data_IF_415698439723
#
_entry.id   IF_415698439723
#
_cell.length_a   1.000
_cell.length_b   1.000
_cell.length_c   1.000
_cell.angle_alpha   90.00
_cell.angle_beta   90.00
_cell.angle_gamma   90.00
#
_symmetry.space_group_name_H-M   'P 1'
#
loop_
_entity.id
_entity.type
_entity.pdbx_description
1 polymer ?
#
# COMPACT_ATOMS: atom_id res chain seq x y z
N UNK A 1 30.63 33.34 -7.88
CA UNK A 1 28.80 33.54 -6.69
C UNK A 1 28.54 32.19 -7.04
N UNK A 2 28.11 31.66 -8.76
CA UNK A 2 27.30 30.69 -9.32
C UNK A 2 27.73 28.74 -8.88
N UNK A 3 28.94 28.97 -8.94
CA UNK A 3 29.55 27.28 -8.00
C UNK A 3 29.00 27.80 -6.57
N UNK A 4 29.43 28.56 -5.97
CA UNK A 4 29.27 28.75 -3.99
C UNK A 4 27.71 27.99 -4.10
N UNK A 5 26.80 28.98 -4.57
CA UNK A 5 25.59 29.00 -4.49
C UNK A 5 25.01 27.47 -4.65
N UNK A 6 25.58 27.37 -5.83
CA UNK A 6 25.03 25.41 -6.33
C UNK A 6 25.64 24.36 -5.26
N UNK A 7 26.94 24.83 -4.69
CA UNK A 7 27.06 23.74 -3.70
C UNK A 7 26.75 24.09 -2.53
N UNK A 8 26.08 24.90 -1.92
CA UNK A 8 25.33 25.77 -0.87
C UNK A 8 24.06 24.68 -1.18
N UNK A 9 23.49 24.68 -2.14
CA UNK A 9 21.99 24.24 -2.30
C UNK A 9 22.53 21.80 -2.35
N UNK A 10 23.78 21.85 -2.63
CA UNK A 10 23.98 20.21 -2.55
C UNK A 10 24.07 20.06 -1.10
N UNK A 11 24.37 21.33 0.00
CA UNK A 11 24.59 20.89 0.94
C UNK A 11 23.15 20.70 1.56
N UNK A 12 21.94 21.94 1.46
CA UNK A 12 21.03 21.65 1.97
C UNK A 12 20.32 20.17 1.56
N UNK A 13 20.43 19.68 0.27
CA UNK A 13 19.88 18.73 0.13
C UNK A 13 20.99 17.07 0.60
N UNK A 14 21.87 17.38 0.96
CA UNK A 14 22.70 16.51 1.85
C UNK A 14 22.28 16.22 3.21
N UNK A 15 21.91 17.41 3.72
CA UNK A 15 21.39 17.65 5.17
C UNK A 15 20.10 17.63 5.29
N UNK A 16 19.26 17.42 4.67
CA UNK A 16 18.02 17.08 3.97
C UNK A 16 17.83 14.99 4.52
N UNK A 17 18.84 14.49 3.44
CA UNK A 17 18.92 13.44 3.45
C UNK A 17 19.39 12.90 4.47
N UNK A 18 20.12 13.45 5.36
CA UNK A 18 20.71 12.80 6.71
C UNK A 18 19.98 13.09 7.97
N UNK A 19 18.95 14.06 7.69
CA UNK A 19 17.48 14.02 8.80
C UNK A 19 18.05 15.49 9.33
N UNK A 20 19.06 16.22 9.20
CA UNK A 20 19.92 17.50 10.27
C UNK A 20 18.99 18.70 9.22
N UNK A 21 17.92 18.87 9.54
CA UNK A 21 16.73 19.71 8.76
C UNK A 21 17.05 21.19 9.04
N UNK A 22 18.08 21.48 10.71
CA UNK A 22 18.06 22.74 11.07
C UNK A 22 19.14 23.33 10.70
N UNK A 23 20.29 22.42 9.98
CA UNK A 23 21.00 23.06 9.08
C UNK A 23 20.90 23.51 7.67
N UNK A 24 20.09 22.23 7.32
CA UNK A 24 19.28 22.79 5.85
C UNK A 24 18.71 24.00 6.06
N UNK A 25 17.51 24.00 6.58
CA UNK A 25 17.44 25.05 6.94
C UNK A 25 17.99 26.46 6.96
N UNK A 26 19.12 27.02 7.85
CA UNK A 26 19.72 27.64 7.87
C UNK A 26 20.70 28.11 6.75
N UNK A 27 21.14 26.75 5.95
CA UNK A 27 21.84 27.09 4.40
C UNK A 27 21.25 27.96 3.65
N UNK A 28 19.77 26.66 3.79
CA UNK A 28 18.85 27.85 2.86
C UNK A 28 18.23 29.35 2.98
N UNK A 29 17.88 29.50 4.16
CA UNK A 29 17.89 31.06 4.72
C UNK A 29 18.92 31.78 4.72
N UNK A 30 20.31 31.56 4.90
CA UNK A 30 21.52 32.39 4.41
C UNK A 30 21.60 32.38 2.56
N UNK A 31 21.21 31.09 2.00
CA UNK A 31 21.34 31.63 0.17
C UNK A 31 20.35 32.84 -0.15
N UNK A 32 19.08 32.80 0.59
CA UNK A 32 17.82 33.76 0.43
C UNK A 32 18.05 35.10 1.19
N UNK A 33 18.86 35.18 1.78
CA UNK A 33 19.31 36.79 2.56
C UNK A 33 20.01 37.24 1.35
N UNK A 34 21.18 36.35 0.95
CA UNK A 34 21.93 36.93 -0.13
C UNK A 34 21.33 37.54 -1.17
N UNK A 35 19.66 37.33 -1.19
CA UNK A 35 19.10 38.24 -2.73
C UNK A 35 18.81 37.48 -3.85
N UNK A 36 17.88 36.01 -3.16
CA UNK A 36 17.53 35.16 -4.43
C UNK A 36 18.12 34.65 -5.87
N UNK A 37 19.86 35.11 -5.39
CA UNK A 37 20.29 34.80 -6.55
C UNK A 37 20.71 33.67 -7.08
N UNK A 38 20.13 32.36 -5.73
CA UNK A 38 20.78 30.80 -5.87
C UNK A 38 19.11 29.99 -6.83
N UNK A 39 18.11 31.27 -6.94
CA UNK A 39 17.01 30.93 -7.68
C UNK A 39 17.18 30.91 -9.14
N UNK A 40 17.77 31.96 -9.42
CA UNK A 40 18.29 32.55 -10.82
C UNK A 40 19.53 31.88 -11.02
N UNK A 41 20.21 31.78 -10.68
CA UNK A 41 21.42 30.34 -11.17
C UNK A 41 21.02 29.34 -11.68
N UNK A 42 20.65 28.36 -10.51
CA UNK A 42 20.20 27.23 -10.10
C UNK A 42 18.85 26.73 -10.17
N UNK A 43 17.88 27.39 -10.98
CA UNK A 43 16.63 27.78 -10.54
C UNK A 43 15.92 26.13 -9.96
N UNK A 44 16.62 25.33 -11.04
CA UNK A 44 15.92 23.29 -11.14
C UNK A 44 16.60 22.70 -9.45
N UNK A 45 17.36 22.87 -9.24
CA UNK A 45 18.35 22.96 -7.85
C UNK A 45 18.30 23.42 -6.88
N UNK A 46 17.26 24.83 -6.84
CA UNK A 46 16.51 25.57 -5.78
C UNK A 46 15.44 24.92 -5.42
N UNK A 47 14.61 24.95 -6.37
CA UNK A 47 12.90 24.37 -6.33
C UNK A 47 13.07 22.76 -5.73
N UNK A 48 14.15 22.01 -6.41
CA UNK A 48 14.15 20.55 -5.94
C UNK A 48 14.68 20.42 -4.57
N UNK A 49 15.54 21.66 -3.88
CA UNK A 49 16.75 21.58 -2.60
C UNK A 49 14.82 21.95 -1.62
N UNK A 50 14.43 23.04 -2.23
CA UNK A 50 13.27 23.38 -1.25
C UNK A 50 11.97 22.06 -1.27
N UNK A 51 11.88 21.75 -2.31
CA UNK A 51 10.82 20.41 -2.28
C UNK A 51 11.12 19.81 -1.33
N UNK A 52 12.31 19.25 -1.30
CA UNK A 52 12.90 17.67 -0.62
C UNK A 52 12.67 18.08 0.72
N UNK A 53 13.40 19.35 1.10
CA UNK A 53 13.14 19.76 2.46
C UNK A 53 11.80 19.89 3.10
N UNK A 54 10.99 20.73 2.58
CA UNK A 54 9.39 21.02 3.02
C UNK A 54 8.76 19.54 3.01
N UNK A 55 9.04 17.89 2.45
CA UNK A 55 8.56 16.90 1.94
C UNK A 55 8.96 16.60 3.36
N UNK A 56 10.42 16.63 3.84
CA UNK A 56 10.74 15.28 4.73
C UNK A 56 10.61 16.62 6.34
N UNK A 57 10.07 17.47 6.24
CA UNK A 57 9.29 18.27 7.47
C UNK A 57 7.96 18.02 7.68
N UNK A 58 7.15 17.10 6.23
CA UNK A 58 6.17 17.10 6.57
C UNK A 58 5.14 18.33 6.06
N UNK A 59 5.84 19.43 5.22
CA UNK A 59 5.06 20.55 5.05
C UNK A 59 4.53 20.68 3.71
N UNK A 60 3.82 19.49 3.30
CA UNK A 60 3.43 19.38 2.14
C UNK A 60 2.75 20.86 1.08
N UNK A 61 2.28 21.39 1.84
CA UNK A 61 1.52 23.07 1.28
C UNK A 61 2.68 23.86 0.85
N UNK A 62 3.94 23.99 1.44
CA UNK A 62 5.32 24.65 0.65
C UNK A 62 5.84 24.55 -0.31
N UNK A 63 6.18 22.31 -0.14
CA UNK A 63 6.24 21.74 -1.17
C UNK A 63 5.66 21.71 -2.23
N UNK A 64 4.49 21.99 -2.49
CA UNK A 64 3.45 21.84 -3.85
C UNK A 64 4.11 22.93 -4.96
N UNK A 65 4.07 24.14 -4.46
CA UNK A 65 5.00 24.99 -6.17
C UNK A 65 6.48 24.85 -6.62
N UNK A 66 7.08 23.99 -5.70
CA UNK A 66 8.61 23.97 -6.01
C UNK A 66 8.13 22.46 -6.20
N UNK A 67 7.99 21.65 -5.84
CA UNK A 67 7.61 19.78 -6.44
C UNK A 67 6.82 20.38 -7.85
N UNK A 68 5.90 21.17 -7.83
CA UNK A 68 5.19 21.55 -9.67
C UNK A 68 6.23 22.00 -10.63
N UNK A 69 6.90 22.81 -9.89
CA UNK A 69 7.86 23.63 -11.25
C UNK A 69 9.12 22.48 -11.26
N UNK A 70 9.76 21.34 -10.45
CA UNK A 70 10.80 20.73 -11.13
C UNK A 70 10.14 19.51 -11.88
N UNK A 71 8.81 19.24 -11.24
CA UNK A 71 8.36 18.09 -12.02
C UNK A 71 7.70 18.23 -13.50
N UNK A 72 7.44 19.83 -14.11
CA UNK A 72 7.56 20.43 -14.92
C UNK A 72 8.39 20.86 -15.93
N UNK A 73 9.38 20.79 -15.65
CA UNK A 73 11.38 21.27 -16.05
C UNK A 73 11.87 19.46 -16.11
N UNK A 74 11.35 18.82 -15.32
CA UNK A 74 12.11 17.08 -15.75
C UNK A 74 11.80 16.65 -17.26
N UNK A 75 13.30 16.41 -17.58
CA UNK A 75 13.39 16.07 -18.86
C UNK A 75 13.61 14.23 -19.35
N UNK A 76 14.07 13.95 -18.19
CA UNK A 76 14.10 12.34 -18.10
C UNK A 76 12.98 12.07 -18.26
N UNK A 77 12.10 10.51 -18.29
CA UNK A 77 11.15 9.89 -18.68
C UNK A 77 10.90 9.81 -16.79
N UNK A 78 11.57 8.59 -16.86
CA UNK A 78 11.69 8.37 -15.58
C UNK A 78 11.85 8.91 -14.17
N UNK A 79 12.72 10.02 -14.13
CA UNK A 79 12.61 10.70 -12.88
C UNK A 79 11.22 11.96 -13.17
N UNK A 80 10.94 11.74 -14.02
CA UNK A 80 9.70 12.96 -14.19
C UNK A 80 8.33 12.60 -14.12
N UNK A 81 8.17 11.24 -14.56
CA UNK A 81 7.27 10.06 -13.94
C UNK A 81 7.21 9.98 -12.33
N UNK A 82 8.16 9.82 -11.90
CA UNK A 82 8.42 9.72 -9.99
C UNK A 82 7.80 10.84 -9.80
N UNK A 83 8.44 12.32 -10.20
CA UNK A 83 8.71 13.54 -9.29
C UNK A 83 6.51 13.86 -9.96
N UNK A 84 6.03 13.45 -11.37
CA UNK A 84 4.54 13.69 -11.81
C UNK A 84 3.80 12.85 -10.41
N UNK A 85 4.35 11.52 -10.35
CA UNK A 85 3.36 10.93 -9.21
C UNK A 85 3.60 11.12 -7.98
N UNK A 86 4.76 11.86 -7.13
CA UNK A 86 4.84 12.37 -6.05
C UNK A 86 3.86 13.82 -5.60
N UNK A 87 4.03 14.39 -7.21
CA UNK A 87 2.97 15.40 -7.17
C UNK A 87 1.59 15.04 -6.93
N UNK A 88 0.93 13.95 -7.49
CA UNK A 88 -0.22 13.84 -7.75
C UNK A 88 -0.43 13.15 -5.64
N UNK A 89 0.36 12.21 -4.99
CA UNK A 89 0.43 12.74 -3.91
C UNK A 89 0.20 13.38 -2.66
N UNK A 90 1.13 14.43 -3.03
CA UNK A 90 0.79 15.85 -2.27
C UNK A 90 -0.26 16.58 -2.80
N UNK A 91 -0.65 16.61 -3.72
CA UNK A 91 -1.89 17.24 -4.21
C UNK A 91 -3.59 16.58 -3.11
N UNK A 92 -3.32 15.01 -3.26
CA UNK A 92 -3.91 13.93 -2.95
C UNK A 92 -4.20 14.39 -1.72
N UNK A 93 -2.95 14.46 -0.45
CA UNK A 93 -2.84 14.77 0.65
C UNK A 93 -3.36 16.09 1.05
N UNK A 94 -3.46 17.06 0.46
CA UNK A 94 -4.16 18.67 0.48
C UNK A 94 -5.41 18.92 0.25
N UNK A 95 -5.76 17.31 -0.54
CA UNK A 95 -7.44 17.83 -0.76
C UNK A 95 -7.67 18.00 -2.05
N UNK A 96 -6.50 18.14 -3.08
CA UNK A 96 -6.88 18.92 -4.42
C UNK A 96 -6.52 17.47 -5.76
N UNK A 97 -8.08 16.56 -5.16
CA UNK A 97 -8.51 15.59 -5.76
C UNK A 97 -8.43 15.47 -7.39
N UNK A 98 -9.12 16.81 -8.45
CA UNK A 98 -8.68 17.21 -9.37
C UNK A 98 -7.52 17.05 -10.27
N UNK A 99 -6.30 17.69 -9.30
CA UNK A 99 -5.38 17.99 -9.93
C UNK A 99 -4.16 16.69 -9.27
N UNK A 100 -4.15 16.34 -8.12
CA UNK A 100 -3.81 15.21 -8.09
C UNK A 100 -4.39 13.80 -9.02
N UNK A 101 -5.66 14.07 -9.54
CA UNK A 101 -5.99 13.15 -10.93
C UNK A 101 -5.18 13.63 -12.17
N UNK A 102 -5.08 14.47 -12.40
CA UNK A 102 -4.01 14.85 -13.79
C UNK A 102 -2.48 14.93 -13.36
N UNK A 103 -2.12 14.81 -12.35
CA UNK A 103 -0.97 14.55 -12.09
C UNK A 103 -0.74 13.21 -12.58
N UNK A 104 -1.44 12.15 -11.84
CA UNK A 104 -1.17 10.85 -11.89
C UNK A 104 -1.64 10.42 -13.65
N UNK A 105 -2.57 10.88 -13.71
CA UNK A 105 -2.39 10.75 -15.26
C UNK A 105 -1.33 10.85 -16.70
N UNK A 106 -0.99 12.40 -16.04
CA UNK A 106 0.98 12.69 -16.83
C UNK A 106 1.67 11.78 -15.97
N UNK A 107 1.89 11.13 -14.87
CA UNK A 107 2.61 10.50 -14.52
C UNK A 107 2.62 8.72 -15.30
N UNK A 108 1.53 8.18 -15.26
CA UNK A 108 1.32 7.23 -16.21
C UNK A 108 1.21 7.27 -17.33
N UNK A 109 1.34 8.75 -18.08
CA UNK A 109 1.72 8.28 -19.51
C UNK A 109 3.14 8.63 -19.99
N UNK A 110 4.02 9.09 -18.73
CA UNK A 110 5.13 9.19 -19.29
C UNK A 110 6.03 8.33 -18.32
N UNK A 111 5.70 6.98 -17.56
CA UNK A 111 6.37 6.06 -17.13
C UNK A 111 6.76 4.95 -17.89
N UNK A 112 7.89 5.09 -18.16
CA UNK A 112 8.59 3.96 -18.81
C UNK A 112 8.77 2.72 -18.27
N UNK A 113 8.31 2.32 -17.25
CA UNK A 113 8.28 1.32 -16.71
C UNK A 113 6.85 0.53 -16.00
N UNK A 114 6.91 -0.93 -16.43
CA UNK A 114 5.03 -0.84 -16.19
C UNK A 114 4.61 -0.77 -14.59
N UNK A 115 5.59 -1.14 -13.32
CA UNK A 115 4.72 -0.86 -12.21
C UNK A 115 4.76 0.60 -11.73
N UNK A 116 5.28 1.57 -12.17
CA UNK A 116 5.42 2.88 -11.89
C UNK A 116 4.15 3.29 -13.00
N UNK A 117 3.96 2.71 -14.29
CA UNK A 117 2.64 2.91 -14.88
C UNK A 117 1.56 2.54 -14.46
N UNK A 118 1.57 1.57 -13.61
CA UNK A 118 0.71 1.00 -13.09
C UNK A 118 -0.06 1.20 -11.65
N UNK A 119 1.09 1.64 -10.61
CA UNK A 119 0.97 2.49 -9.95
C UNK A 119 -0.07 3.94 -9.64
N UNK A 120 0.75 4.59 -11.06
CA UNK A 120 -0.29 5.90 -11.48
C UNK A 120 -1.40 5.60 -11.97
N UNK A 121 -2.15 4.29 -12.48
CA UNK A 121 -3.25 4.49 -13.16
C UNK A 121 -3.66 3.67 -11.71
N UNK A 122 -3.57 2.89 -10.95
CA UNK A 122 -3.71 2.29 -9.54
C UNK A 122 -4.71 3.75 -8.72
N UNK A 123 -3.53 4.64 -8.46
CA UNK A 123 -3.87 6.28 -7.89
C UNK A 123 -4.88 6.75 -8.93
N UNK A 124 -4.99 6.97 -9.96
CA UNK A 124 -5.70 8.06 -10.72
C UNK A 124 -7.17 7.40 -10.52
N UNK A 125 -7.74 5.76 -10.84
CA UNK A 125 -8.79 5.21 -10.66
C UNK A 125 -9.11 5.34 -9.36
N UNK A 126 -8.42 5.31 -8.03
CA UNK A 126 -8.80 5.53 -6.74
C UNK A 126 -9.41 6.92 -6.36
N UNK A 127 -8.55 7.49 -6.93
CA UNK A 127 -9.10 9.05 -6.65
C UNK A 127 -10.67 9.78 -7.69
N UNK A 128 -10.69 8.79 -8.57
CA UNK A 128 -11.91 9.38 -10.07
C UNK A 128 -13.05 8.91 -9.25
N UNK A 129 -14.26 9.55 -9.39
CA UNK A 129 -15.58 9.68 -9.13
C UNK A 129 -16.48 8.71 -10.47
N UNK A 130 -15.59 7.82 -11.13
CA UNK A 130 -16.09 6.93 -11.98
C UNK A 130 -17.25 6.07 -11.51
N UNK A 131 -17.35 5.97 -10.61
CA UNK A 131 -18.25 4.80 -10.29
C UNK A 131 -18.00 3.72 -10.73
N UNK A 132 -19.28 2.87 -10.85
CA UNK A 132 -19.72 1.42 -11.57
C UNK A 132 -18.28 1.17 -12.28
N UNK A 133 -17.39 2.04 -13.13
CA UNK A 133 -17.00 2.04 -14.05
C UNK A 133 -15.74 1.75 -13.78
N UNK A 134 -15.21 2.35 -12.71
CA UNK A 134 -13.92 2.10 -11.71
C UNK A 134 -13.59 0.34 -11.44
N UNK A 135 -14.58 -0.46 -10.92
CA UNK A 135 -14.51 -1.65 -10.75
C UNK A 135 -14.22 -2.69 -11.67
N UNK A 136 -14.73 -2.03 -12.77
CA UNK A 136 -14.90 -2.69 -14.42
C UNK A 136 -13.20 -2.53 -14.89
N UNK A 137 -13.20 -1.45 -14.83
CA UNK A 137 -11.71 -1.08 -15.41
C UNK A 137 -10.42 -1.86 -14.00
N UNK A 138 -11.00 -2.02 -13.46
CA UNK A 138 -9.59 -2.89 -12.15
C UNK A 138 -9.73 -4.09 -12.63
N UNK A 139 -10.99 -4.52 -12.48
CA UNK A 139 -10.94 -6.04 -13.72
C UNK A 139 -10.69 -6.58 -14.40
N UNK A 140 -10.62 -5.64 -15.68
CA UNK A 140 -9.68 -5.38 -17.04
C UNK A 140 -8.22 -5.46 -17.12
N UNK A 141 -7.99 -4.88 -16.05
CA UNK A 141 -6.68 -4.61 -15.56
C UNK A 141 -5.90 -6.37 -14.96
N UNK A 142 -6.49 -6.27 -14.04
CA UNK A 142 -5.89 -7.80 -13.96
C UNK A 142 -5.85 -9.02 -14.49
N UNK A 143 -6.69 -8.51 -15.39
CA UNK A 143 -6.38 -9.44 -16.65
C UNK A 143 -5.56 -9.58 -17.73
N UNK A 144 -4.85 -8.56 -18.11
CA UNK A 144 -3.72 -7.97 -18.68
C UNK A 144 -2.08 -8.60 -18.37
N UNK A 145 -2.05 -9.52 -19.50
CA UNK A 145 -0.70 -10.06 -19.00
C UNK A 145 0.45 -9.58 -18.93
N UNK A 146 0.39 -8.23 -19.43
CA UNK A 146 1.77 -7.19 -18.84
C UNK A 146 1.89 -7.05 -17.65
N UNK A 147 0.58 -6.94 -16.74
CA UNK A 147 0.32 -6.46 -15.67
C UNK A 147 0.51 -7.90 -14.43
N UNK A 148 0.97 -9.39 -14.64
CA UNK A 148 0.67 -10.45 -14.64
C UNK A 148 1.57 -9.99 -12.93
N UNK A 149 2.49 -9.48 -13.03
CA UNK A 149 3.68 -9.66 -11.85
C UNK A 149 3.22 -8.76 -10.49
N UNK A 150 2.07 -7.95 -10.91
CA UNK A 150 1.40 -7.06 -9.81
C UNK A 150 0.30 -6.69 -10.02
N UNK A 151 -0.51 -8.33 -10.14
CA UNK A 151 -1.77 -8.65 -10.04
C UNK A 151 -2.49 -8.66 -8.47
N UNK A 152 -1.49 -8.78 -7.24
CA UNK A 152 -2.16 -8.74 -6.02
C UNK A 152 -1.91 -7.03 -5.57
N UNK A 153 -1.38 -5.91 -6.57
CA UNK A 153 -1.70 -4.50 -6.00
C UNK A 153 -3.01 -4.03 -6.51
N UNK A 154 -3.41 -5.01 -7.85
CA UNK A 154 -5.01 -4.42 -8.60
C UNK A 154 -6.00 -4.99 -8.08
N UNK A 155 -5.49 -6.63 -7.57
CA UNK A 155 -6.58 -7.24 -6.73
C UNK A 155 -6.63 -6.35 -5.41
N UNK A 156 -5.80 -5.74 -4.75
CA UNK A 156 -5.72 -5.13 -3.10
C UNK A 156 -6.40 -3.46 -3.59
N UNK A 157 -6.25 -3.16 -4.82
CA UNK A 157 -7.42 -1.92 -5.54
C UNK A 157 -8.35 -2.05 -5.57
N UNK A 158 -8.93 -3.02 -5.83
CA UNK A 158 -10.04 -3.63 -5.97
C UNK A 158 -10.91 -3.58 -5.33
N UNK A 159 -10.17 -4.24 -4.23
CA UNK A 159 -10.64 -4.88 -2.80
C UNK A 159 -11.02 -3.62 -1.93
N UNK A 160 -9.80 -2.19 -2.33
CA UNK A 160 -10.41 -0.70 -1.65
C UNK A 160 -11.62 -0.55 -2.23
N UNK A 161 -11.47 -0.26 -3.52
CA UNK A 161 -12.59 0.06 -4.08
C UNK A 161 -14.61 -0.57 -3.38
N UNK A 162 -14.09 -2.40 -3.54
CA UNK A 162 -15.52 -2.64 -3.21
C UNK A 162 -15.73 -2.49 -1.71
N UNK A 163 -14.54 -2.27 -0.67
CA UNK A 163 -15.09 -1.46 0.41
C UNK A 163 -15.65 -0.07 0.55
N UNK A 164 -15.04 0.98 -0.08
CA UNK A 164 -15.77 2.08 -0.08
C UNK A 164 -17.28 2.11 -1.13
N UNK A 165 -17.59 1.31 -1.57
CA UNK A 165 -19.00 0.77 -2.15
C UNK A 165 -19.67 0.29 -1.15
N UNK A 166 -19.75 -0.73 0.30
CA UNK A 166 -19.84 -1.39 0.33
C UNK A 166 -20.08 -2.50 0.19
N UNK A 167 -19.28 -3.14 -0.90
CA UNK A 167 -19.21 -4.58 -1.34
C UNK A 167 -18.33 -5.01 -0.69
N UNK A 168 -18.55 -6.44 0.75
CA UNK A 168 -17.64 -6.46 1.70
C UNK A 168 -17.33 -7.98 0.82
N UNK A 169 -18.46 -8.28 0.83
CA UNK A 169 -17.90 -9.86 -0.22
C UNK A 169 -17.08 -9.97 -1.23
N UNK A 170 -17.40 -8.89 -1.96
CA UNK A 170 -16.27 -8.61 -3.25
C UNK A 170 -15.32 -8.58 -3.31
N UNK A 171 -14.57 -7.05 -2.09
CA UNK A 171 -13.79 -6.68 -1.15
C UNK A 171 -12.93 -8.06 -0.84
N UNK A 172 -13.53 -8.78 0.23
CA UNK A 172 -13.22 -10.25 0.39
C UNK A 172 -12.58 -11.21 -0.24
N UNK A 173 -12.98 -11.61 -1.68
CA UNK A 173 -12.99 -12.37 -2.73
C UNK A 173 -11.89 -11.72 -3.50
N UNK A 174 -11.57 -9.99 -3.41
CA UNK A 174 -10.40 -9.74 -4.03
C UNK A 174 -9.28 -9.79 -2.95
N UNK A 175 -9.34 -9.31 -2.14
CA UNK A 175 -7.85 -9.67 -0.82
C UNK A 175 -7.33 -11.15 -1.10
N UNK A 176 -8.56 -11.93 -0.93
CA UNK A 176 -7.84 -13.36 -0.95
C UNK A 176 -7.32 -13.31 -2.63
N UNK A 177 -8.09 -13.07 -3.96
CA UNK A 177 -6.85 -12.55 -5.03
C UNK A 177 -5.89 -12.24 -5.02
N UNK A 178 -5.79 -11.14 -4.26
CA UNK A 178 -4.36 -10.40 -3.60
C UNK A 178 -3.27 -11.17 -3.29
N UNK A 179 -3.91 -12.24 -2.31
CA UNK A 179 -2.66 -13.01 -1.31
C UNK A 179 -2.40 -13.93 -2.32
N UNK A 180 -3.19 -14.73 -3.04
CA UNK A 180 -3.06 -15.72 -4.05
C UNK A 180 -2.28 -15.91 -5.13
N UNK A 181 -2.36 -14.50 -6.04
CA UNK A 181 -1.64 -13.85 -6.89
C UNK A 181 -0.15 -13.64 -6.75
N UNK A 182 0.06 -12.88 -5.22
CA UNK A 182 1.38 -12.22 -4.71
C UNK A 182 2.82 -13.39 -5.30
N UNK A 183 3.45 -13.23 -6.14
CA UNK A 183 4.58 -13.95 -6.24
C UNK A 183 5.67 -13.86 -5.19
N UNK A 184 6.07 -12.46 -4.44
CA UNK A 184 6.87 -12.04 -4.06
C UNK A 184 6.64 -11.39 -2.17
N UNK A 185 5.54 -11.72 -1.85
CA UNK A 185 4.69 -11.37 -0.73
C UNK A 185 5.29 -10.15 -0.24
N UNK A 186 5.10 -8.71 -1.05
CA UNK A 186 5.25 -7.99 -0.49
C UNK A 186 4.08 -7.05 -0.32
N UNK A 187 4.41 -5.38 0.01
CA UNK A 187 3.32 -4.62 0.54
C UNK A 187 2.10 -5.10 -0.03
N UNK A 188 1.32 -5.23 -1.12
CA UNK A 188 0.42 -5.23 -1.42
C UNK A 188 -0.41 -6.87 -0.58
N UNK A 189 0.56 -7.99 -0.68
CA UNK A 189 0.25 -9.49 -0.08
C UNK A 189 0.00 -9.14 1.34
N UNK A 190 1.02 -8.24 2.36
CA UNK A 190 1.20 -8.04 3.48
C UNK A 190 -0.54 -7.35 3.71
N UNK A 191 -0.50 -6.14 3.31
CA UNK A 191 -1.90 -5.36 3.33
C UNK A 191 -3.00 -5.95 3.37
N UNK A 192 -3.16 -7.04 2.21
CA UNK A 192 -4.70 -7.56 1.99
C UNK A 192 -4.76 -8.58 3.14
N UNK A 193 -3.58 -9.56 3.66
CA UNK A 193 -3.05 -10.16 4.87
C UNK A 193 -4.35 -9.49 5.93
N UNK A 194 -3.59 -7.86 6.19
CA UNK A 194 -3.61 -7.01 7.11
C UNK A 194 -5.35 -6.66 7.16
N UNK A 195 -6.38 -6.94 6.31
CA UNK A 195 -7.42 -6.44 5.79
C UNK A 195 -8.25 -7.52 6.25
N UNK A 196 -7.78 -8.73 5.45
CA UNK A 196 -8.68 -10.34 5.59
C UNK A 196 -8.93 -10.38 7.42
N UNK A 197 -7.77 -9.97 7.90
CA UNK A 197 -7.46 -10.18 9.54
C UNK A 197 -8.31 -9.59 10.07
N UNK A 198 -8.49 -8.24 9.97
CA UNK A 198 -9.14 -7.33 10.63
C UNK A 198 -10.92 -7.53 10.17
N UNK A 199 -10.97 -8.00 9.01
CA UNK A 199 -12.34 -8.19 8.21
C UNK A 199 -12.94 -9.83 9.35
N UNK A 200 -11.56 -10.55 9.67
CA UNK A 200 -12.25 -11.33 10.57
C UNK A 200 -12.66 -11.41 11.80
N UNK A 201 -11.19 -10.65 12.23
CA UNK A 201 -11.65 -9.77 13.67
C UNK A 201 -13.49 -9.08 13.77
N UNK A 202 -13.36 -8.19 13.26
CA UNK A 202 -14.76 -7.76 12.81
C UNK A 202 -16.09 -8.81 12.72
N UNK A 203 -15.89 -10.11 12.70
CA UNK A 203 -16.38 -11.26 12.48
C UNK A 203 -16.37 -12.36 13.29
N UNK A 204 -16.02 -11.93 14.43
CA UNK A 204 -15.91 -12.49 15.45
C UNK A 204 -14.41 -14.00 15.56
N UNK A 205 -14.14 -14.18 14.52
CA UNK A 205 -13.46 -15.10 13.78
C UNK A 205 -12.10 -15.18 14.43
N UNK A 206 -11.44 -15.50 15.60
CA UNK A 206 -11.02 -14.95 16.34
C UNK A 206 -9.33 -15.76 15.61
N UNK A 207 -9.17 -17.36 15.25
CA UNK A 207 -8.34 -17.91 14.88
C UNK A 207 -7.93 -17.74 13.51
N UNK A 208 -8.75 -17.49 12.65
CA UNK A 208 -8.85 -16.48 11.32
C UNK A 208 -7.71 -15.32 11.47
N UNK A 209 -8.68 -14.30 12.39
CA UNK A 209 -7.89 -13.10 12.18
C UNK A 209 -6.60 -13.17 12.87
N UNK A 210 -6.40 -14.05 14.02
CA UNK A 210 -4.90 -14.29 14.33
C UNK A 210 -3.99 -14.60 13.02
N UNK A 211 -4.65 -16.02 12.28
CA UNK A 211 -3.52 -16.61 11.34
C UNK A 211 -2.96 -15.21 9.97
N UNK A 212 -4.07 -14.79 9.80
CA UNK A 212 -4.17 -13.86 8.91
C UNK A 212 -3.32 -12.26 9.45
N UNK A 213 -3.39 -11.77 10.78
CA UNK A 213 -2.43 -10.82 10.86
C UNK A 213 -1.28 -11.11 11.57
N UNK A 214 -0.93 -12.01 12.07
CA UNK A 214 0.43 -12.58 12.31
C UNK A 214 1.37 -12.88 11.07
N UNK A 215 0.62 -13.38 9.91
CA UNK A 215 1.42 -13.63 8.61
C UNK A 215 1.65 -12.09 7.98
N UNK A 216 0.67 -10.88 8.01
CA UNK A 216 0.62 -9.64 7.70
C UNK A 216 1.79 -8.88 8.34
N UNK A 217 2.19 -8.82 9.77
CA UNK A 217 2.94 -7.80 10.49
C UNK A 217 4.10 -8.47 10.58
N UNK A 218 4.94 -9.16 9.79
CA UNK A 218 6.71 -9.14 9.51
C UNK A 218 6.86 -8.39 8.17
N UNK A 219 5.59 -8.46 7.13
CA UNK A 219 6.18 -7.61 5.57
C UNK A 219 5.38 -6.27 5.82
N UNK A 220 4.62 -5.86 7.09
CA UNK A 220 4.30 -4.70 6.69
C UNK A 220 4.70 -3.69 7.31
N UNK A 221 4.77 -2.71 6.17
CA UNK A 221 5.59 -1.23 7.11
C UNK A 221 4.70 -0.68 8.41
N UNK A 222 6.31 -0.79 8.91
CA UNK A 222 5.76 0.03 10.14
C UNK A 222 5.17 1.47 9.79
N UNK A 223 5.25 1.98 8.53
CA UNK A 223 4.31 3.41 8.43
C UNK A 223 3.07 3.08 8.19
N UNK A 224 2.39 1.85 8.00
CA UNK A 224 1.25 1.56 7.49
C UNK A 224 0.22 1.88 8.61
N UNK A 225 -1.27 2.71 8.19
CA UNK A 225 -1.75 2.61 9.55
C UNK A 225 -2.39 1.74 10.60
N UNK A 226 -2.14 0.31 9.82
CA UNK A 226 -2.73 -0.31 10.69
C UNK A 226 -1.76 -1.07 11.52
N UNK A 227 -0.12 -0.87 11.20
CA UNK A 227 0.56 -1.70 11.93
C UNK A 227 0.88 -1.62 13.26
N UNK A 228 0.67 -0.11 13.92
CA UNK A 228 0.55 -0.17 15.25
C UNK A 228 -0.76 -1.20 16.12
N UNK A 229 -1.73 -1.01 15.84
CA UNK A 229 -2.99 -1.67 16.50
C UNK A 229 -2.72 -3.13 16.36
N UNK A 230 -2.70 -4.21 14.76
CA UNK A 230 -2.23 -4.81 14.89
C UNK A 230 -1.27 -5.61 15.36
N UNK A 231 -0.28 -4.70 15.90
CA UNK A 231 1.31 -5.18 16.66
C UNK A 231 0.61 -5.35 17.92
N UNK A 232 -0.84 -4.50 18.67
CA UNK A 232 -1.25 -4.47 19.82
C UNK A 232 -2.03 -5.48 20.38
N UNK A 233 -3.00 -6.04 18.84
CA UNK A 233 -4.16 -6.94 18.99
C UNK A 233 -3.42 -8.82 19.04
N UNK A 234 -2.12 -8.72 18.65
CA UNK A 234 -2.13 -10.29 18.11
C UNK A 234 -1.85 -11.07 19.64
N UNK A 235 -1.03 -10.37 20.49
CA UNK A 235 -1.17 -10.80 21.73
C UNK A 235 -2.30 -11.72 22.50
N UNK A 236 -3.61 -10.74 22.67
CA UNK A 236 -4.69 -10.94 23.00
C UNK A 236 -5.15 -12.09 22.12
N UNK A 237 -5.13 -11.72 20.58
CA UNK A 237 -5.67 -12.68 19.65
C UNK A 237 -5.04 -14.15 19.62
N UNK A 238 -3.66 -14.69 20.10
CA UNK A 238 -3.52 -15.74 20.20
C UNK A 238 -3.83 -16.33 21.76
N UNK A 239 -4.53 -15.80 22.52
CA UNK A 239 -4.87 -16.27 23.43
C UNK A 239 -6.34 -16.69 23.21
N UNK A 240 -7.43 -15.59 22.63
CA UNK A 240 -8.67 -16.03 21.86
C UNK A 240 -8.75 -16.76 21.03
N UNK A 241 -7.50 -17.44 20.16
CA UNK A 241 -7.29 -18.58 19.08
C UNK A 241 -7.20 -19.67 19.65
N UNK A 242 -6.32 -19.62 20.90
CA UNK A 242 -6.43 -21.15 21.79
C UNK A 242 -7.91 -21.32 22.12
N UNK A 243 -8.77 -20.56 22.84
CA UNK A 243 -10.14 -20.93 23.44
C UNK A 243 -10.90 -21.09 22.53
N UNK A 244 -11.10 -20.32 21.51
CA UNK A 244 -11.83 -20.87 20.41
C UNK A 244 -11.46 -22.31 19.56
N UNK A 245 -9.91 -22.73 19.46
CA UNK A 245 -9.99 -23.64 18.84
C UNK A 245 -10.42 -25.15 20.03
N UNK A 246 -10.59 -24.72 21.60
CA UNK A 246 -10.64 -25.59 22.20
C UNK A 246 -12.10 -26.18 22.10
N UNK A 247 -13.22 -24.68 22.26
CA UNK A 247 -14.24 -25.04 22.08
C UNK A 247 -15.10 -25.33 20.82
N UNK A 248 -14.53 -25.29 19.98
CA UNK A 248 -14.51 -25.75 18.62
C UNK A 248 -14.30 -27.31 18.77
N UNK A 249 -13.64 -27.74 18.96
CA UNK A 249 -13.13 -29.32 19.10
C UNK A 249 -13.80 -29.92 20.24
N UNK A 250 -14.27 -29.03 21.52
CA UNK A 250 -15.89 -29.84 22.07
C UNK A 250 -17.05 -29.91 21.93
N UNK A 251 -17.19 -28.69 20.68
CA UNK A 251 -18.48 -28.56 20.03
C UNK A 251 -18.18 -30.32 19.57
N UNK A 252 -17.28 -30.06 18.02
CA UNK A 252 -16.98 -31.46 17.46
C UNK A 252 -16.99 -32.76 18.22
N UNK A 253 -16.50 -32.68 19.34
CA UNK A 253 -16.76 -34.04 20.44
C UNK A 253 -17.85 -34.61 20.40
N UNK A 254 -19.00 -33.48 21.12
CA UNK A 254 -20.37 -33.37 21.67
C UNK A 254 -21.56 -33.57 20.48
N UNK A 255 -21.03 -33.02 19.36
CA UNK A 255 -21.75 -33.36 17.74
C UNK A 255 -21.39 -35.23 17.51
N UNK A 256 -20.28 -35.36 17.44
CA UNK A 256 -20.11 -36.88 17.02
C UNK A 256 -20.61 -37.98 18.29
N UNK A 257 -20.77 -37.54 19.71
CA UNK A 257 -21.05 -38.18 20.96
C UNK A 257 -23.10 -38.51 20.53
N UNK A 258 -22.71 -37.16 19.66
CA UNK A 258 -24.72 -37.16 19.58
C UNK A 258 -25.11 -38.17 18.44
N UNK A 259 -24.41 -38.90 17.71
CA UNK A 259 -24.56 -39.21 16.35
C UNK A 259 -25.05 -40.58 16.90
N UNK A 260 -25.77 -41.54 15.92
CA UNK A 260 -25.80 -43.00 16.06
C UNK A 260 -24.49 -43.37 15.17
N UNK A 261 -24.34 -44.75 15.81
CA UNK A 261 -22.76 -45.61 15.85
C UNK A 261 -22.56 -45.55 13.84
N UNK A 262 -24.26 -46.10 13.48
CA UNK A 262 -23.72 -45.93 11.78
C UNK A 262 -23.53 -44.24 10.91
N UNK A 263 -24.11 -43.30 11.26
CA UNK A 263 -23.74 -42.20 11.40
C UNK A 263 -22.50 -41.57 11.53
N UNK A 264 -22.59 -42.18 12.62
CA UNK A 264 -20.69 -42.30 13.27
C UNK A 264 -19.24 -42.38 12.13
N UNK A 265 -19.82 -43.76 11.72
CA UNK A 265 -18.73 -44.56 11.28
C UNK A 265 -18.86 -44.40 9.67
N UNK A 266 -20.37 -43.88 8.72
CA UNK A 266 -19.92 -42.93 8.23
C UNK A 266 -19.30 -41.41 8.00
N UNK A 267 -19.13 -40.64 8.73
CA UNK A 267 -18.69 -39.51 9.17
C UNK A 267 -17.08 -39.91 8.94
N UNK A 268 -16.41 -41.08 9.55
CA UNK A 268 -15.21 -41.31 9.87
C UNK A 268 -14.88 -41.82 8.35
N UNK A 269 -15.54 -42.60 7.68
CA UNK A 269 -14.88 -43.09 6.19
C UNK A 269 -15.14 -42.02 5.06
N UNK A 270 -15.90 -40.48 5.41
CA UNK A 270 -15.61 -39.17 4.54
C UNK A 270 -14.93 -38.72 5.12
N UNK A 271 -14.36 -38.61 6.62
CA UNK A 271 -12.82 -38.16 6.75
C UNK A 271 -11.49 -38.90 6.11
N UNK A 272 -11.69 -39.88 6.06
CA UNK A 272 -10.54 -40.98 5.32
C UNK A 272 -11.08 -40.60 3.52
N UNK A 273 -11.50 -40.48 3.43
CA UNK A 273 -11.52 -40.18 1.67
C UNK A 273 -11.21 -38.71 1.98
N UNK A 274 -11.52 -37.92 2.32
CA UNK A 274 -10.67 -36.45 2.86
C UNK A 274 -9.31 -36.11 2.54
N UNK A 275 -8.56 -37.19 3.29
CA UNK A 275 -7.42 -37.29 4.05
C UNK A 275 -6.67 -38.20 2.72
N UNK A 276 -7.40 -39.16 2.10
CA UNK A 276 -6.99 -40.06 1.12
C UNK A 276 -7.17 -38.79 -0.06
N UNK A 277 -7.33 -38.42 -0.53
CA UNK A 277 -7.78 -37.07 -1.68
C UNK A 277 -6.67 -35.70 -1.53
N UNK A 278 -6.11 -35.88 -0.27
CA UNK A 278 -5.06 -34.47 -0.28
C UNK A 278 -3.74 -35.26 -1.63
N UNK A 279 -3.51 -34.24 -2.33
CA UNK A 279 -2.41 -34.13 -2.99
C UNK A 279 -1.28 -34.37 -1.81
N UNK A 280 -0.07 -35.40 -1.89
CA UNK A 280 1.07 -35.32 -1.09
C UNK A 280 2.05 -34.37 -1.43
N UNK A 281 1.41 -33.62 -1.56
CA UNK A 281 2.24 -32.23 -2.11
C UNK A 281 2.01 -31.19 -1.08
N UNK A 282 1.08 -31.33 -0.14
CA UNK A 282 0.24 -30.39 1.09
C UNK A 282 0.75 -30.66 2.29
N UNK A 283 2.13 -31.67 2.48
CA UNK A 283 2.83 -31.98 4.06
C UNK A 283 3.92 -30.93 3.94
N UNK A 284 4.17 -29.88 5.25
CA UNK A 284 4.85 -29.15 5.80
C UNK A 284 6.21 -29.48 5.35
#
# INVERSE_FOLDING_TARGET
PEVRETARLWLVRLATLSGDYLEAEEVLRRLEEGGATAEKHAPYLYHQARAELSLARGREAEALPHLSFVAGREKHPLLRSRLLFLLGQVEEALGYRAEAERAFARAERTAPLPPLELAAHLRRLALGTEGDRGSARLRALATKRRYAPYQDEVYLALAGRYLAEGLRAEAKQSLRLAVDSSQQKGHAWATAWAELGLMALEERRYPEAHDALALALPALSQKHPHYPRIKELLPGLQLLRGEALLVRRSDSLLHLAGLTESARLAHIDSLIDRVRSRPRSSLP
#
